data_IF_613479210568
#
_entry.id   IF_613479210568
#
_cell.length_a   1.000
_cell.length_b   1.000
_cell.length_c   1.000
_cell.angle_alpha   90.00
_cell.angle_beta   90.00
_cell.angle_gamma   90.00
#
_symmetry.space_group_name_H-M   'P 1'
#
loop_
_entity.id
_entity.type
_entity.pdbx_description
1 polymer ?
#
# COMPACT_ATOMS: atom_id res chain seq x y z
N UNK A 1 16.98 -8.57 42.77
CA UNK A 1 15.08 -8.94 42.86
C UNK A 1 14.23 -8.61 41.84
N UNK A 2 14.60 -9.56 40.95
CA UNK A 2 13.55 -9.17 40.09
C UNK A 2 11.99 -8.61 39.90
N UNK A 3 11.49 -7.60 40.43
CA UNK A 3 10.26 -7.40 40.54
C UNK A 3 9.87 -7.32 39.76
N UNK A 4 9.47 -8.58 38.43
CA UNK A 4 9.15 -8.73 37.35
C UNK A 4 6.97 -7.98 37.59
N UNK A 5 6.85 -7.20 37.83
CA UNK A 5 5.99 -6.34 38.03
C UNK A 5 4.87 -6.04 37.42
N UNK A 6 5.20 -5.71 35.72
CA UNK A 6 4.13 -6.62 34.65
C UNK A 6 4.36 -8.10 34.50
N UNK A 7 5.07 -8.67 34.62
CA UNK A 7 4.55 -10.19 34.04
C UNK A 7 3.56 -10.82 34.94
N UNK A 8 3.30 -9.75 36.72
CA UNK A 8 2.38 -10.91 36.95
C UNK A 8 0.80 -9.80 36.57
N UNK A 9 1.14 -9.01 35.56
CA UNK A 9 -0.36 -8.02 35.40
C UNK A 9 -1.36 -9.15 34.09
N UNK A 10 -2.90 -9.49 34.18
CA UNK A 10 -3.51 -9.88 33.15
C UNK A 10 -3.19 -9.33 32.18
N UNK A 11 -3.70 -9.81 31.02
CA UNK A 11 -3.15 -9.71 29.60
C UNK A 11 -4.08 -8.12 29.57
N UNK A 12 -5.50 -8.25 29.93
CA UNK A 12 -6.67 -6.94 29.28
C UNK A 12 -5.65 -5.93 30.39
N UNK A 13 -5.01 -5.78 30.77
CA UNK A 13 -4.21 -4.49 31.36
C UNK A 13 -2.90 -4.29 30.79
N UNK A 14 -2.08 -5.12 30.41
CA UNK A 14 -0.98 -5.26 29.54
C UNK A 14 -1.26 -4.65 28.37
N UNK A 15 -2.95 -5.14 27.64
CA UNK A 15 -2.88 -4.39 26.35
C UNK A 15 -3.20 -3.01 26.30
N UNK A 16 -4.30 -2.64 27.66
CA UNK A 16 -4.41 -1.41 27.62
C UNK A 16 -3.50 -0.80 28.50
N UNK A 17 -2.33 -0.95 28.63
CA UNK A 17 -1.18 0.03 28.96
C UNK A 17 -0.18 0.26 27.39
N UNK A 18 -0.37 -0.93 26.60
CA UNK A 18 0.83 -1.24 25.53
C UNK A 18 -0.01 -0.24 24.14
N UNK A 19 -1.21 -0.09 24.19
CA UNK A 19 -1.89 0.67 23.10
C UNK A 19 -1.61 1.81 23.78
N UNK A 20 -1.37 2.32 25.11
CA UNK A 20 -1.49 3.85 25.18
C UNK A 20 -0.34 4.56 24.36
N UNK A 21 0.84 3.64 24.63
CA UNK A 21 1.97 3.76 24.15
C UNK A 21 2.41 4.23 22.75
N UNK A 22 3.18 5.29 22.10
CA UNK A 22 2.99 5.38 20.90
C UNK A 22 3.27 4.10 19.60
N UNK A 23 2.70 4.24 18.65
CA UNK A 23 2.95 2.87 17.88
C UNK A 23 4.78 2.99 17.10
N UNK A 24 5.10 3.61 17.49
CA UNK A 24 6.29 3.54 16.82
C UNK A 24 7.31 2.79 17.77
N UNK A 25 6.97 2.66 19.08
CA UNK A 25 7.68 2.14 20.04
C UNK A 25 7.08 0.57 20.42
N UNK A 26 6.10 0.00 19.70
CA UNK A 26 5.54 -1.12 20.21
C UNK A 26 6.04 -2.70 19.58
N UNK A 27 7.19 -1.90 18.35
CA UNK A 27 8.04 -3.54 17.94
C UNK A 27 8.95 -3.67 18.78
N UNK A 28 9.73 -2.53 19.51
CA UNK A 28 10.55 -2.77 20.80
C UNK A 28 10.04 -3.75 22.12
N UNK A 29 8.66 -2.71 22.24
CA UNK A 29 7.99 -3.75 23.07
C UNK A 29 7.33 -5.14 23.14
N UNK A 30 7.15 -5.64 21.73
CA UNK A 30 7.14 -6.95 21.57
C UNK A 30 8.39 -7.92 21.75
N UNK A 31 9.26 -7.07 21.15
CA UNK A 31 10.49 -8.12 21.81
C UNK A 31 10.71 -8.31 22.63
N UNK A 32 10.59 -7.51 23.91
CA UNK A 32 10.98 -7.69 25.47
C UNK A 32 10.60 -9.18 26.03
N UNK A 33 9.08 -9.68 25.46
CA UNK A 33 9.25 -10.82 26.33
C UNK A 33 8.47 -11.56 25.22
N UNK A 34 8.70 -13.00 25.31
CA UNK A 34 7.69 -13.93 23.82
C UNK A 34 6.06 -13.94 24.18
N UNK A 35 5.75 -13.69 25.64
CA UNK A 35 4.30 -13.20 26.20
C UNK A 35 3.83 -12.68 25.59
N UNK A 36 4.52 -11.08 25.26
CA UNK A 36 4.24 -10.08 24.83
C UNK A 36 4.00 -9.70 23.51
N UNK A 37 5.41 -10.22 22.67
CA UNK A 37 5.15 -10.79 21.44
C UNK A 37 3.99 -11.72 20.67
N UNK A 38 3.55 -12.57 21.76
CA UNK A 38 2.04 -13.10 21.68
C UNK A 38 1.19 -12.58 21.80
N UNK A 39 0.87 -11.39 22.59
CA UNK A 39 -0.22 -10.70 22.46
C UNK A 39 -0.07 -9.41 21.19
N UNK A 40 1.00 -9.46 20.91
CA UNK A 40 0.76 -8.02 19.47
C UNK A 40 0.91 -9.43 18.46
N UNK A 41 0.80 -10.28 18.44
CA UNK A 41 -0.06 -11.08 16.89
C UNK A 41 -1.44 -11.23 17.21
N UNK A 42 -1.77 -11.42 18.42
CA UNK A 42 -3.51 -11.37 18.62
C UNK A 42 -4.39 -10.61 18.48
N UNK A 43 -5.70 -10.88 18.09
CA UNK A 43 -6.81 -9.53 17.68
C UNK A 43 -7.15 -8.86 18.85
N UNK A 44 -6.83 -8.79 20.30
CA UNK A 44 -7.61 -8.46 21.07
C UNK A 44 -6.81 -6.79 21.47
N UNK A 45 -5.71 -7.06 21.02
CA UNK A 45 -4.78 -5.80 21.36
C UNK A 45 -5.47 -5.27 20.05
N UNK A 46 -5.17 -5.47 18.68
CA UNK A 46 -5.36 -4.89 17.87
C UNK A 46 -6.63 -3.96 17.52
N UNK A 47 -7.46 -4.95 17.98
CA UNK A 47 -9.35 -4.57 18.33
C UNK A 47 -9.17 -3.27 19.36
N UNK A 48 -8.67 -3.40 20.97
CA UNK A 48 -8.41 -2.66 21.17
C UNK A 48 -7.95 -0.97 20.81
N UNK A 49 -6.83 -1.72 20.29
CA UNK A 49 -5.99 0.06 19.40
C UNK A 49 -7.19 0.22 18.48
N UNK A 50 -7.81 -0.15 17.61
CA UNK A 50 -8.43 -0.13 16.48
C UNK A 50 -9.59 0.99 17.30
N UNK A 51 -10.39 0.46 18.43
CA UNK A 51 -11.45 1.34 18.84
C UNK A 51 -11.00 2.69 19.10
N UNK A 52 -9.59 2.54 20.59
CA UNK A 52 -9.00 3.46 20.73
C UNK A 52 -9.03 4.68 19.32
N UNK A 53 -8.22 4.55 17.93
CA UNK A 53 -7.50 5.07 17.87
C UNK A 53 -8.91 6.13 16.55
N UNK A 54 -9.34 4.98 16.53
CA UNK A 54 -11.06 5.40 15.22
C UNK A 54 -12.27 4.52 16.02
N UNK A 55 -12.83 5.23 17.49
CA UNK A 55 -13.77 5.10 17.75
C UNK A 55 -15.18 4.44 16.81
N UNK A 56 -15.00 5.38 15.77
CA UNK A 56 -16.39 4.85 14.42
C UNK A 56 -16.27 3.66 13.23
N UNK A 57 -14.54 3.21 13.58
CA UNK A 57 -14.59 1.81 13.01
C UNK A 57 -15.17 0.94 13.48
N UNK A 58 -15.12 0.75 14.55
CA UNK A 58 -16.93 -0.41 14.87
C UNK A 58 -18.10 -0.42 13.95
N UNK A 59 -18.37 0.93 13.63
CA UNK A 59 -19.85 1.08 13.18
C UNK A 59 -19.91 1.30 11.56
N UNK A 60 -18.66 0.76 10.92
CA UNK A 60 -18.98 0.40 9.27
C UNK A 60 -19.20 -1.12 9.02
N UNK A 61 -19.70 -1.28 8.45
CA UNK A 61 -20.48 -2.59 7.83
C UNK A 61 -19.16 -3.30 6.96
N UNK A 62 -19.25 -4.31 6.96
CA UNK A 62 -18.38 -5.04 5.83
C UNK A 62 -18.64 -4.82 4.43
N UNK A 63 -17.46 -4.27 4.12
CA UNK A 63 -18.07 -3.53 2.05
C UNK A 63 -17.95 -5.09 1.38
N UNK A 64 -18.96 -5.12 0.22
CA UNK A 64 -18.62 -5.83 -0.93
C UNK A 64 -17.21 -5.43 -1.27
N UNK A 65 -17.18 -6.66 -2.54
CA UNK A 65 -16.06 -6.83 -3.79
C UNK A 65 -14.71 -7.57 -3.16
N UNK A 66 -13.87 -7.61 -3.87
CA UNK A 66 -13.17 -8.94 -4.01
C UNK A 66 -11.10 -8.42 -2.66
N UNK A 67 -11.44 -7.27 -2.19
CA UNK A 67 -10.71 -7.14 -0.95
C UNK A 67 -11.39 -6.88 0.55
N UNK A 68 -11.15 -8.08 1.26
CA UNK A 68 -11.48 -8.16 2.05
C UNK A 68 -10.60 -7.04 2.95
N UNK A 69 -12.04 -6.87 4.27
CA UNK A 69 -11.64 -6.21 5.32
C UNK A 69 -10.38 -6.37 6.52
N UNK A 70 -10.18 -7.91 6.61
CA UNK A 70 -8.92 -8.57 7.21
C UNK A 70 -9.44 -8.94 8.93
N UNK A 71 -8.22 -8.36 9.12
CA UNK A 71 -7.99 -8.83 11.00
C UNK A 71 -8.42 -7.51 11.74
N UNK A 72 -8.44 -7.16 12.32
CA UNK A 72 -8.60 -5.99 13.29
C UNK A 72 -6.95 -4.93 13.26
N UNK A 73 -5.94 -6.19 13.22
CA UNK A 73 -4.77 -5.78 12.65
C UNK A 73 -4.42 -4.87 11.26
N UNK A 74 -5.08 -5.51 10.24
CA UNK A 74 -5.09 -5.04 8.85
C UNK A 74 -5.94 -4.11 8.64
N UNK A 75 -7.08 -3.91 9.46
CA UNK A 75 -8.19 -2.65 9.26
C UNK A 75 -7.17 -1.34 10.20
N UNK A 76 -6.71 -2.14 11.30
CA UNK A 76 -5.74 -0.61 12.05
C UNK A 76 -4.79 -0.31 10.98
N UNK A 77 -3.99 -0.78 10.27
CA UNK A 77 -3.09 -0.61 9.31
C UNK A 77 -3.73 0.46 8.28
N UNK A 78 -4.96 -0.26 7.98
CA UNK A 78 -5.65 0.59 6.43
C UNK A 78 -6.06 1.80 6.79
N UNK A 79 -6.53 2.12 8.10
CA UNK A 79 -6.69 3.53 8.58
C UNK A 79 -5.71 3.95 9.33
N UNK A 80 -4.42 4.09 9.32
CA UNK A 80 -3.26 4.39 9.66
C UNK A 80 -2.81 4.95 8.18
N UNK A 81 -2.89 4.34 7.10
CA UNK A 81 -2.22 4.78 5.99
C UNK A 81 -2.85 5.45 5.35
N UNK A 82 -4.32 5.20 4.90
CA UNK A 82 -5.05 6.23 4.60
C UNK A 82 -5.19 7.57 5.41
N UNK A 83 -5.33 8.06 7.00
CA UNK A 83 -4.68 9.23 7.49
C UNK A 83 -3.27 10.17 7.14
N UNK A 84 -2.34 8.95 6.82
CA UNK A 84 -0.97 9.60 6.89
C UNK A 84 -0.77 9.49 5.78
N UNK A 85 -0.88 9.26 4.91
CA UNK A 85 -0.77 9.15 3.27
C UNK A 85 -1.27 9.71 2.18
N UNK A 86 -2.75 9.70 2.78
CA UNK A 86 -4.00 10.07 1.57
C UNK A 86 -4.28 11.64 2.39
N UNK A 87 -4.41 11.80 3.46
CA UNK A 87 -4.26 13.04 4.02
C UNK A 87 -5.83 13.75 3.76
N UNK A 88 -6.58 13.29 3.84
CA UNK A 88 -8.05 13.63 3.94
C UNK A 88 -8.32 14.46 4.47
N UNK A 89 -9.01 15.41 4.45
CA UNK A 89 -9.64 16.77 5.37
C UNK A 89 -11.25 16.44 5.41
N UNK A 90 -11.26 15.43 5.59
CA UNK A 90 -12.53 14.63 5.79
C UNK A 90 -12.60 13.08 6.59
N UNK A 91 -13.95 12.49 6.29
CA UNK A 91 -14.17 11.19 6.72
C UNK A 91 -12.93 10.15 6.46
N UNK A 92 -12.07 9.43 6.97
CA UNK A 92 -10.93 8.79 6.77
C UNK A 92 -11.43 7.26 5.74
N UNK A 93 -11.25 7.27 4.49
CA UNK A 93 -11.96 6.30 3.78
C UNK A 93 -10.71 4.89 4.26
N UNK A 94 -11.55 3.99 4.81
CA UNK A 94 -10.92 2.87 5.24
C UNK A 94 -10.64 1.85 3.90
N UNK A 95 -11.35 2.06 3.06
CA UNK A 95 -11.21 1.19 1.59
C UNK A 95 -10.31 1.50 1.00
N UNK A 96 -9.75 2.94 0.87
CA UNK A 96 -8.61 3.36 0.39
C UNK A 96 -6.62 2.66 1.15
N UNK A 97 -6.84 2.47 2.32
CA UNK A 97 -5.91 2.01 3.14
C UNK A 97 -6.10 0.67 2.72
N UNK A 98 -7.14 -0.24 2.54
CA UNK A 98 -6.68 -1.89 2.29
C UNK A 98 -6.30 -1.92 1.07
N UNK A 99 -7.26 -0.60 0.18
CA UNK A 99 -6.52 -1.17 -1.67
C UNK A 99 -5.00 -0.53 -1.74
N UNK A 100 -4.67 0.44 -0.72
CA UNK A 100 -3.10 0.61 -0.68
C UNK A 100 -2.45 -0.43 -0.65
N UNK A 101 -2.71 -1.21 0.94
CA UNK A 101 -2.31 -2.10 1.56
C UNK A 101 -2.39 -3.67 0.49
N UNK A 102 -2.92 -3.65 0.01
CA UNK A 102 -3.73 -4.63 -0.71
C UNK A 102 -2.20 -4.78 -1.83
N UNK A 103 -2.05 -3.65 -2.72
CA UNK A 103 -0.89 -3.10 -3.62
C UNK A 103 -0.39 -3.29 -3.42
N UNK A 104 0.33 -2.59 -2.31
CA UNK A 104 2.04 -2.77 -1.90
C UNK A 104 2.14 -4.46 -1.20
N UNK A 105 1.18 -5.18 -0.75
CA UNK A 105 1.26 -6.64 -0.66
C UNK A 105 1.73 -7.39 -2.11
N UNK A 106 1.02 -6.90 -2.88
CA UNK A 106 0.84 -7.79 -4.51
C UNK A 106 2.25 -7.68 -4.96
N UNK A 107 3.14 -6.18 -4.89
CA UNK A 107 4.09 -5.94 -5.49
C UNK A 107 5.18 -6.02 -5.14
N UNK A 108 5.25 -5.96 -3.22
CA UNK A 108 6.81 -6.20 -2.83
C UNK A 108 6.80 -7.90 -2.47
N UNK A 109 5.71 -8.29 -1.63
CA UNK A 109 5.81 -9.93 -1.26
C UNK A 109 5.01 -10.85 -2.38
N UNK A 110 5.04 -10.87 -3.37
CA UNK A 110 4.24 -11.62 -4.36
C UNK A 110 5.76 -11.91 -4.98
N UNK A 111 5.71 -13.56 -4.94
CA UNK A 111 7.25 -13.76 -5.86
C UNK A 111 6.77 -13.98 -7.14
N UNK A 112 5.81 -13.95 -7.33
CA UNK A 112 5.30 -13.53 -8.77
C UNK A 112 3.81 -12.57 -9.09
N UNK A 113 4.67 -11.66 -8.86
CA UNK A 113 3.00 -10.81 -8.96
C UNK A 113 2.22 -10.69 -10.10
N UNK A 114 0.86 -11.01 -10.01
CA UNK A 114 0.13 -10.99 -11.05
C UNK A 114 0.12 -9.64 -12.02
N UNK A 115 -0.28 -10.00 -13.09
CA UNK A 115 -0.34 -8.76 -14.46
C UNK A 115 -1.14 -7.16 -13.41
N UNK A 116 -0.21 -6.25 -14.02
CA UNK A 116 -0.42 -5.08 -13.29
C UNK A 116 -1.99 -4.26 -13.32
N UNK A 117 -2.50 -5.19 -15.08
CA UNK A 117 -4.52 -4.60 -15.17
C UNK A 117 -5.13 -5.77 -14.38
N UNK A 118 -4.62 -6.85 -14.19
CA UNK A 118 -5.34 -7.79 -12.90
C UNK A 118 -5.77 -6.94 -11.93
N UNK A 119 -4.66 -6.40 -11.08
CA UNK A 119 -4.25 -5.38 -9.78
C UNK A 119 -4.99 -4.41 -9.82
N UNK A 120 -4.58 -3.77 -11.12
CA UNK A 120 -5.78 -2.38 -11.20
C UNK A 120 -7.45 -2.68 -11.72
N UNK A 121 -7.45 -3.83 -12.06
CA UNK A 121 -9.25 -4.06 -12.53
C UNK A 121 -9.78 -4.50 -10.63
N UNK A 122 -8.78 -5.13 -9.82
CA UNK A 122 -9.39 -5.71 -8.65
C UNK A 122 -9.72 -4.67 -7.60
N UNK A 123 -9.00 -3.60 -7.77
CA UNK A 123 -9.04 -1.93 -7.13
C UNK A 123 -10.49 -1.64 -7.69
N UNK A 124 -10.38 -1.42 -9.13
CA UNK A 124 -11.70 -0.92 -9.88
C UNK A 124 -12.94 -1.39 -9.48
N UNK A 125 -12.62 -2.59 -9.47
CA UNK A 125 -13.95 -3.46 -9.10
C UNK A 125 -14.15 -3.31 -7.68
N UNK A 126 -13.55 -3.27 -6.90
CA UNK A 126 -13.38 -2.94 -6.06
C UNK A 126 -14.12 -1.92 -5.54
N UNK A 127 -13.92 -0.65 -5.93
CA UNK A 127 -14.52 0.64 -5.44
C UNK A 127 -15.94 0.42 -6.11
N UNK A 128 -16.52 -0.16 -7.82
CA UNK A 128 -17.41 -0.15 -8.13
C UNK A 128 -18.49 -1.06 -7.57
N UNK A 129 -17.83 -1.72 -6.81
CA UNK A 129 -18.66 -2.93 -5.53
C UNK A 129 -18.94 -1.97 -4.43
N UNK A 130 -18.43 -1.20 -3.97
CA UNK A 130 -18.51 -0.34 -2.71
C UNK A 130 -19.49 0.78 -3.32
N UNK A 131 -20.22 0.78 -4.53
CA UNK A 131 -21.18 1.96 -5.09
C UNK A 131 -20.41 3.62 -5.52
N UNK A 132 -19.16 3.11 -5.83
CA UNK A 132 -18.70 4.42 -6.91
C UNK A 132 -19.18 4.49 -8.05
N UNK A 133 -19.07 5.37 -8.91
CA UNK A 133 -18.65 5.59 -10.35
C UNK A 133 -17.50 5.07 -11.20
N UNK A 134 -17.84 4.45 -12.28
CA UNK A 134 -16.72 3.87 -12.83
C UNK A 134 -15.75 5.11 -13.05
N UNK A 135 -15.28 6.57 -13.45
CA UNK A 135 -15.04 7.55 -12.90
C UNK A 135 -13.83 7.57 -11.41
N UNK A 136 -14.90 7.93 -10.73
CA UNK A 136 -14.38 7.90 -9.29
C UNK A 136 -13.61 6.62 -8.75
N UNK A 137 -14.11 5.72 -9.44
CA UNK A 137 -13.23 4.34 -8.91
C UNK A 137 -11.85 4.69 -9.70
N UNK A 138 -12.12 4.88 -11.03
CA UNK A 138 -10.89 5.31 -11.90
C UNK A 138 -9.82 6.12 -11.05
N UNK A 139 -10.37 7.41 -10.35
CA UNK A 139 -9.35 8.32 -9.82
C UNK A 139 -8.97 7.80 -8.60
N UNK A 140 -9.69 7.10 -7.81
CA UNK A 140 -9.18 6.13 -6.66
C UNK A 140 -8.04 5.34 -6.95
N UNK A 141 -8.40 4.47 -7.57
CA UNK A 141 -7.51 3.31 -8.32
C UNK A 141 -6.10 4.20 -8.48
N UNK A 142 -5.92 5.66 -9.66
CA UNK A 142 -4.87 6.32 -10.12
C UNK A 142 -4.35 6.74 -8.77
N UNK A 143 -4.69 7.30 -8.08
CA UNK A 143 -4.26 7.86 -6.24
C UNK A 143 -3.65 6.79 -5.34
N UNK A 144 -4.34 5.55 -5.23
CA UNK A 144 -3.52 4.15 -4.84
C UNK A 144 -2.49 4.22 -5.74
N UNK A 145 -2.31 3.77 -6.77
CA UNK A 145 -0.97 3.35 -7.34
C UNK A 145 -0.15 4.57 -7.17
N UNK A 146 -0.50 5.97 -7.06
CA UNK A 146 0.54 6.99 -7.49
C UNK A 146 1.07 6.57 -5.80
N UNK A 147 0.38 6.46 -5.31
CA UNK A 147 0.87 6.28 -3.51
C UNK A 147 1.59 5.22 -3.21
N UNK A 148 1.20 4.04 -3.66
CA UNK A 148 2.10 2.79 -3.61
C UNK A 148 3.70 2.79 -4.45
N UNK A 149 3.55 4.02 -5.62
CA UNK A 149 5.05 3.40 -6.16
C UNK A 149 5.54 4.86 -5.87
N UNK A 150 5.21 5.61 -4.79
CA UNK A 150 5.65 6.87 -4.42
C UNK A 150 6.39 6.50 -2.78
N UNK A 151 5.84 5.19 -2.49
CA UNK A 151 6.49 4.62 -0.85
C UNK A 151 6.66 3.13 -1.67
N UNK A 152 7.28 2.46 -2.73
CA UNK A 152 8.40 1.49 -2.19
C UNK A 152 9.72 2.36 -1.95
N UNK A 153 10.54 1.17 -1.34
CA UNK A 153 11.86 1.30 -0.95
C UNK A 153 12.55 1.48 -2.08
N UNK A 154 13.68 1.72 -2.47
CA UNK A 154 14.87 2.00 -3.24
C UNK A 154 15.71 0.86 -2.79
N UNK A 155 15.54 -0.29 -3.68
CA UNK A 155 15.98 -1.60 -3.68
C UNK A 155 16.04 -2.14 -4.98
N UNK A 156 17.04 -3.18 -5.37
CA UNK A 156 17.07 -3.47 -6.76
C UNK A 156 15.90 -4.25 -6.79
N UNK A 157 14.86 -4.85 -6.18
CA UNK A 157 13.57 -5.75 -6.38
C UNK A 157 12.72 -4.50 -7.01
N UNK A 158 12.74 -3.50 -6.38
CA UNK A 158 11.91 -2.12 -6.87
C UNK A 158 12.60 -1.67 -8.30
N UNK A 159 13.35 -1.73 -8.11
CA UNK A 159 13.74 -1.81 -9.99
C UNK A 159 13.37 -2.68 -10.97
N UNK A 160 13.46 -3.76 -10.44
CA UNK A 160 13.00 -4.85 -11.64
C UNK A 160 11.23 -4.81 -11.12
N UNK A 161 11.05 -4.24 -10.46
CA UNK A 161 9.60 -4.41 -10.37
C UNK A 161 8.63 -3.35 -11.03
N UNK A 162 9.54 -1.80 -10.97
CA UNK A 162 9.54 -0.98 -11.92
C UNK A 162 9.43 -1.11 -13.53
N UNK A 163 10.76 -1.41 -13.42
CA UNK A 163 11.31 -2.43 -15.24
C UNK A 163 9.83 -2.77 -15.66
N UNK A 164 9.60 -3.71 -14.91
CA UNK A 164 8.19 -4.81 -15.47
C UNK A 164 7.10 -4.28 -15.52
N UNK A 165 6.67 -3.03 -14.52
CA UNK A 165 5.27 -2.16 -14.92
C UNK A 165 5.39 -1.41 -16.50
N UNK A 166 6.92 -1.07 -16.31
CA UNK A 166 7.05 0.11 -17.76
C UNK A 166 6.75 -1.12 -19.05
N UNK A 167 7.38 -2.00 -19.21
CA UNK A 167 7.82 -3.29 -20.53
C UNK A 167 6.08 -3.88 -20.22
N UNK A 168 5.41 -3.89 -19.53
CA UNK A 168 3.93 -4.83 -19.52
C UNK A 168 3.00 -3.46 -20.09
N UNK A 169 3.16 -3.98 -21.63
CA UNK A 169 2.18 -3.57 -22.23
C UNK A 169 1.06 -3.03 -21.40
N UNK A 170 0.17 -2.34 -21.89
CA UNK A 170 -1.11 -1.89 -21.61
C UNK A 170 -1.71 -2.30 -22.28
N UNK A 171 -2.19 -3.75 -22.55
CA UNK A 171 -3.17 -4.39 -23.21
C UNK A 171 -4.07 -3.41 -22.90
N UNK A 172 -4.75 -3.53 -24.24
CA UNK A 172 -6.19 -2.20 -24.45
C UNK A 172 -7.25 -2.78 -23.52
N UNK A 173 -7.12 -2.38 -22.35
CA UNK A 173 -7.94 -2.69 -21.58
C UNK A 173 -9.14 -1.27 -21.36
N UNK A 174 -10.18 -1.51 -21.97
CA UNK A 174 -11.62 -0.86 -22.27
C UNK A 174 -11.57 0.21 -20.69
N UNK A 175 -11.77 1.50 -20.51
CA UNK A 175 -11.67 2.34 -19.55
C UNK A 175 -13.05 1.44 -18.71
N UNK A 176 -12.41 1.43 -17.45
CA UNK A 176 -12.15 2.58 -16.40
C UNK A 176 -10.58 1.82 -15.95
N UNK A 177 -10.44 0.26 -16.86
CA UNK A 177 -9.49 -0.72 -16.17
C UNK A 177 -7.93 -0.20 -17.25
N UNK A 178 -8.27 0.58 -17.93
CA UNK A 178 -6.72 0.83 -18.26
C UNK A 178 -6.18 1.90 -17.14
N UNK A 179 -4.74 1.30 -16.64
CA UNK A 179 -4.04 2.37 -15.73
C UNK A 179 -3.98 4.01 -16.37
N UNK A 180 -4.10 4.78 -15.54
CA UNK A 180 -3.91 6.44 -16.00
C UNK A 180 -2.49 6.62 -16.55
N UNK A 181 -2.41 7.33 -17.15
CA UNK A 181 -1.24 8.07 -17.96
C UNK A 181 -0.81 8.75 -16.99
N UNK A 182 -0.74 9.22 -15.55
CA UNK A 182 -0.46 10.12 -14.33
C UNK A 182 0.27 8.75 -13.98
N UNK A 183 -0.25 7.60 -13.54
CA UNK A 183 0.45 6.23 -13.02
C UNK A 183 1.73 5.79 -13.87
N UNK A 184 1.34 5.69 -15.01
CA UNK A 184 2.21 5.12 -15.93
C UNK A 184 3.37 6.26 -15.91
N UNK A 185 3.37 7.38 -16.11
CA UNK A 185 4.04 8.50 -16.05
C UNK A 185 5.11 8.25 -14.99
N UNK A 186 4.47 7.95 -14.05
CA UNK A 186 4.96 8.28 -12.39
C UNK A 186 6.27 6.74 -12.35
N UNK A 187 6.12 5.90 -12.91
CA UNK A 187 6.72 4.75 -12.99
C UNK A 187 7.99 5.35 -13.76
N UNK A 188 8.07 6.13 -14.88
CA UNK A 188 8.95 5.94 -16.05
C UNK A 188 9.54 6.85 -15.65
N UNK A 189 9.39 7.72 -14.26
CA UNK A 189 9.99 9.07 -14.00
C UNK A 189 10.93 8.82 -12.83
N UNK A 190 10.35 7.67 -12.08
CA UNK A 190 10.96 7.04 -11.16
C UNK A 190 12.05 5.84 -11.45
N UNK A 191 11.89 5.17 -12.71
CA UNK A 191 13.13 4.54 -12.94
C UNK A 191 14.43 5.65 -13.56
N UNK A 192 13.59 6.55 -14.40
CA UNK A 192 14.92 7.57 -15.22
C UNK A 192 15.31 8.28 -14.19
N UNK A 193 14.72 8.71 -12.98
CA UNK A 193 15.52 9.25 -12.39
C UNK A 193 16.19 8.57 -10.69
N UNK A 194 15.53 7.91 -10.15
CA UNK A 194 15.73 7.57 -8.61
C UNK A 194 16.51 6.16 -8.68
N UNK A 195 16.08 5.16 -10.14
CA UNK A 195 16.91 3.87 -10.42
C UNK A 195 17.97 3.92 -11.98
N UNK A 196 18.12 5.16 -12.14
CA UNK A 196 19.10 5.24 -13.52
C UNK A 196 20.42 4.74 -13.45
N UNK A 197 21.45 4.44 -12.34
CA UNK A 197 22.35 3.93 -12.59
C UNK A 197 22.22 2.59 -12.36
N UNK A 198 21.36 2.18 -11.71
CA UNK A 198 20.59 0.72 -11.96
C UNK A 198 20.44 0.20 -13.15
N UNK A 199 20.41 0.77 -14.56
CA UNK A 199 20.08 0.23 -16.00
C UNK A 199 21.60 -0.20 -16.51
N UNK A 200 21.63 -1.29 -17.24
CA UNK A 200 22.44 -1.51 -18.21
C UNK A 200 22.36 -0.99 -19.50
N UNK A 201 23.17 -0.51 -20.28
CA UNK A 201 23.61 0.23 -21.56
C UNK A 201 22.26 -0.36 -22.28
N UNK A 202 21.90 -1.56 -22.55
CA UNK A 202 20.56 -2.04 -23.16
C UNK A 202 19.42 -1.93 -22.88
N UNK A 203 18.71 -2.57 -21.64
CA UNK A 203 18.08 -2.10 -20.77
C UNK A 203 17.40 -0.75 -20.93
N UNK A 204 17.98 0.11 -20.55
CA UNK A 204 17.62 1.36 -21.06
C UNK A 204 17.29 2.06 -22.42
N UNK A 205 17.74 1.84 -23.19
CA UNK A 205 16.93 1.93 -24.31
C UNK A 205 16.05 1.42 -24.78
N UNK A 206 15.40 0.38 -24.25
CA UNK A 206 14.49 -0.25 -24.49
C UNK A 206 13.66 0.64 -23.44
N UNK A 207 13.67 0.53 -22.26
CA UNK A 207 12.67 0.89 -21.30
C UNK A 207 12.35 2.70 -21.82
N UNK A 208 13.22 3.33 -22.70
CA UNK A 208 13.75 4.53 -22.87
C UNK A 208 12.73 4.54 -24.38
N UNK A 209 12.30 3.23 -25.17
CA UNK A 209 12.01 2.96 -26.47
C UNK A 209 10.46 2.94 -25.80
N UNK A 210 10.11 2.17 -24.85
CA UNK A 210 8.55 2.05 -24.07
C UNK A 210 8.37 3.22 -24.13
N UNK A 211 8.60 4.30 -22.85
CA UNK A 211 8.82 5.83 -23.08
C UNK A 211 8.15 6.77 -24.08
N UNK A 212 9.26 6.54 -25.29
CA UNK A 212 8.69 7.05 -26.94
C UNK A 212 7.30 6.77 -27.18
N UNK A 213 7.03 5.53 -27.24
CA UNK A 213 6.06 5.08 -28.14
C UNK A 213 4.79 5.54 -26.87
N UNK A 214 4.95 5.89 -25.46
CA UNK A 214 3.53 6.14 -24.90
C UNK A 214 3.01 7.71 -24.92
N UNK A 215 4.95 8.72 -24.96
CA UNK A 215 4.80 9.83 -24.15
C UNK A 215 5.25 10.41 -25.15
N UNK A 216 4.73 11.78 -25.67
CA UNK A 216 5.66 12.46 -26.66
C UNK A 216 4.94 13.65 -26.31
N UNK A 217 5.78 14.82 -26.03
CA UNK A 217 7.56 14.63 -25.80
C UNK A 217 7.78 14.19 -24.30
N UNK A 218 8.35 13.56 -24.42
CA UNK A 218 9.50 13.19 -22.93
C UNK A 218 10.52 14.13 -22.57
N UNK A 219 10.61 13.75 -21.31
CA UNK A 219 11.54 15.00 -19.93
C UNK A 219 12.52 14.86 -20.66
N UNK A 220 13.95 16.09 -21.15
CA UNK A 220 15.12 16.17 -21.51
C UNK A 220 15.53 15.06 -20.16
N UNK A 221 15.45 15.39 -18.78
CA UNK A 221 16.05 14.86 -17.56
C UNK A 221 15.80 13.00 -17.59
N UNK A 222 15.42 12.52 -18.53
CA UNK A 222 15.19 11.21 -18.78
C UNK A 222 16.31 10.95 -20.42
N UNK A 223 16.66 12.23 -20.89
CA UNK A 223 17.85 11.65 -22.15
C UNK A 223 19.05 11.75 -21.41
N UNK A 224 19.83 10.74 -21.24
CA UNK A 224 21.61 11.30 -20.79
C UNK A 224 22.11 10.17 -19.66
N UNK A 225 21.73 8.84 -20.93
CA UNK A 225 23.09 7.99 -20.47
C UNK A 225 23.88 8.03 -20.85
#
# INVERSE_FOLDING_TARGET
MDDDTFGKLPDHLLIEIFVRVPISQWVHISCVKQHWANLFRGECLWKCALLKTWPLADQRNPWPGPIPRGSSKRRYEALYVSKHIFAFDGDIDEIMGHAYLFLKDQLELSIVPPASGVLHGTIIDQFIACGESKDKAHELASQIWLAVIDNLDESEHTFLLLRRLAQEGDVFLPYPYSRSYKVQWRVFEKLFTDFRDCFDGMDYYDVLACAKLRFQPIPSAWLGY
#
